data_IF_795846211312
#
_entry.id   IF_795846211312
#
_cell.length_a   1.000
_cell.length_b   1.000
_cell.length_c   1.000
_cell.angle_alpha   90.00
_cell.angle_beta   90.00
_cell.angle_gamma   90.00
#
_symmetry.space_group_name_H-M   'P 1'
#
loop_
_entity.id
_entity.type
_entity.pdbx_description
1 polymer ?
#
# COMPACT_ATOMS: atom_id res chain seq x y z
N UNK A 1 26.77 -10.76 -6.53
CA UNK A 1 26.04 -11.78 -5.68
C UNK A 1 26.03 -11.70 -4.91
N UNK A 2 24.99 -11.14 -4.20
CA UNK A 2 24.60 -10.86 -2.31
C UNK A 2 24.88 -12.25 -1.72
N UNK A 3 25.85 -12.42 -0.56
CA UNK A 3 26.11 -14.08 -0.07
C UNK A 3 24.32 -14.32 0.87
N UNK A 4 23.96 -15.30 0.88
CA UNK A 4 23.03 -15.58 1.64
C UNK A 4 22.85 -15.02 2.68
N UNK A 5 23.95 -14.44 3.61
CA UNK A 5 24.01 -14.21 5.02
C UNK A 5 23.54 -12.33 4.66
N UNK A 6 23.78 -12.01 3.74
CA UNK A 6 23.76 -9.92 3.31
C UNK A 6 21.99 -10.11 3.00
N UNK A 7 21.52 -10.98 2.23
CA UNK A 7 20.30 -10.94 2.07
C UNK A 7 19.67 -11.66 3.46
N UNK A 8 19.72 -12.25 4.60
CA UNK A 8 18.78 -12.54 5.86
C UNK A 8 19.58 -11.20 6.53
N UNK A 9 20.14 -10.13 6.53
CA UNK A 9 20.59 -9.52 7.06
C UNK A 9 19.48 -8.17 6.98
N UNK A 10 19.60 -8.22 5.40
CA UNK A 10 17.97 -7.23 4.61
C UNK A 10 16.91 -7.29 5.05
N UNK A 11 16.61 -8.39 5.11
CA UNK A 11 15.00 -9.08 5.51
C UNK A 11 14.87 -8.63 7.37
N UNK A 12 15.84 -9.44 8.11
CA UNK A 12 16.03 -8.48 9.21
C UNK A 12 15.64 -6.85 9.87
N UNK A 13 16.91 -5.84 8.73
CA UNK A 13 16.26 -4.71 8.88
C UNK A 13 14.88 -3.97 8.64
N UNK A 14 13.84 -4.63 7.86
CA UNK A 14 12.88 -4.31 8.00
C UNK A 14 11.46 -3.99 8.62
N UNK A 15 10.81 -3.40 8.44
CA UNK A 15 9.16 -3.44 9.15
C UNK A 15 8.56 -4.38 8.72
N UNK A 16 7.55 -5.47 9.81
CA UNK A 16 6.98 -6.13 8.94
C UNK A 16 5.23 -5.95 9.86
N UNK A 17 4.23 -5.86 9.18
CA UNK A 17 3.05 -5.47 9.45
C UNK A 17 2.79 -6.44 9.32
N UNK A 18 1.05 -6.59 10.11
CA UNK A 18 -0.21 -7.60 9.71
C UNK A 18 -1.28 -6.66 9.44
N UNK A 19 -1.90 -6.83 8.14
CA UNK A 19 -3.77 -6.29 7.64
C UNK A 19 -4.20 -7.55 7.98
N UNK A 20 -5.39 -7.08 8.95
CA UNK A 20 -6.39 -8.31 9.12
C UNK A 20 -7.40 -6.91 8.67
N UNK A 21 -8.01 -8.68 7.35
CA UNK A 21 -9.16 -8.06 6.67
C UNK A 21 -10.12 -8.74 6.75
N UNK A 22 -11.50 -8.47 6.66
CA UNK A 22 -12.72 -9.37 6.05
C UNK A 22 -12.70 -10.27 5.38
N UNK A 23 -11.69 -10.69 4.74
CA UNK A 23 -11.33 -11.46 3.87
C UNK A 23 -9.85 -12.69 3.69
N UNK A 24 -9.57 -11.84 5.15
CA UNK A 24 -8.15 -12.84 5.69
C UNK A 24 -7.37 -11.83 6.11
N UNK A 25 -5.82 -12.68 6.23
CA UNK A 25 -4.51 -11.48 6.43
C UNK A 25 -3.92 -11.48 5.63
N UNK A 26 -2.87 -10.43 5.53
CA UNK A 26 -2.17 -9.79 4.66
C UNK A 26 -0.82 -9.74 5.46
N UNK A 27 0.38 -9.86 5.63
CA UNK A 27 1.44 -9.94 6.11
C UNK A 27 2.30 -9.03 5.09
N UNK A 28 2.74 -7.70 5.68
CA UNK A 28 3.70 -6.80 4.58
C UNK A 28 4.53 -6.63 5.08
N UNK A 29 5.85 -6.73 4.13
CA UNK A 29 7.32 -6.13 4.62
C UNK A 29 7.57 -4.75 4.01
N UNK A 30 7.74 -3.42 4.65
CA UNK A 30 8.03 -2.91 4.56
C UNK A 30 9.22 -2.12 3.80
N UNK A 31 9.73 -1.05 3.11
CA UNK A 31 11.23 -0.86 2.85
C UNK A 31 11.52 0.03 3.48
N UNK A 32 12.26 0.07 4.55
CA UNK A 32 12.42 0.99 5.54
C UNK A 32 13.59 1.60 5.29
N UNK A 33 14.48 0.92 4.50
CA UNK A 33 15.68 1.88 3.86
C UNK A 33 15.57 2.59 2.60
N UNK A 34 14.72 1.84 1.61
CA UNK A 34 14.16 2.43 0.26
C UNK A 34 13.29 3.65 0.29
N UNK A 35 12.44 3.53 1.00
CA UNK A 35 11.26 4.45 1.41
C UNK A 35 11.29 5.02 2.47
N UNK A 36 12.13 5.29 2.66
CA UNK A 36 12.07 5.81 5.22
C UNK A 36 10.72 7.01 5.31
N UNK A 37 10.15 7.45 4.55
CA UNK A 37 9.77 9.04 4.61
C UNK A 37 8.28 7.75 4.69
N UNK A 38 8.12 7.36 3.60
CA UNK A 38 7.20 6.38 3.49
C UNK A 38 6.51 5.37 4.26
N UNK A 39 7.18 4.83 4.67
CA UNK A 39 7.35 3.70 5.88
C UNK A 39 6.93 4.28 6.93
N UNK A 40 7.81 5.94 7.60
CA UNK A 40 7.57 6.03 8.53
C UNK A 40 5.78 7.13 8.49
N UNK A 41 5.14 7.48 7.25
CA UNK A 41 3.98 7.89 7.15
C UNK A 41 2.81 6.44 7.61
N UNK A 42 3.35 5.38 6.69
CA UNK A 42 2.33 4.65 6.85
C UNK A 42 2.27 4.03 8.40
N UNK A 43 3.58 3.15 9.13
CA UNK A 43 3.44 3.32 10.43
C UNK A 43 2.60 4.17 11.59
N UNK A 44 3.03 5.69 10.95
CA UNK A 44 2.18 6.44 11.92
C UNK A 44 0.80 6.71 12.17
N UNK A 45 0.06 6.19 10.80
CA UNK A 45 -1.10 6.10 10.45
C UNK A 45 -1.48 4.76 11.30
N UNK A 46 -0.71 4.05 11.15
CA UNK A 46 -0.53 2.27 11.97
C UNK A 46 -1.33 2.35 13.49
N UNK A 47 -0.31 3.20 13.71
CA UNK A 47 0.18 3.77 15.42
C UNK A 47 -1.33 4.40 15.92
N UNK A 48 -1.51 5.43 15.18
CA UNK A 48 -2.73 6.33 15.11
C UNK A 48 -4.60 5.48 15.13
N UNK A 49 -4.37 4.07 14.94
CA UNK A 49 -5.32 3.24 14.06
C UNK A 49 -6.44 3.80 13.07
N UNK A 50 -5.70 4.88 12.77
CA UNK A 50 -6.53 5.34 11.44
C UNK A 50 -7.04 4.35 10.41
N UNK A 51 -6.48 2.93 10.21
CA UNK A 51 -6.93 2.16 9.08
C UNK A 51 -8.04 1.39 9.96
N UNK A 52 -8.05 1.74 11.07
CA UNK A 52 -9.14 0.48 11.47
C UNK A 52 -10.61 0.79 10.82
N UNK A 53 -11.45 -0.28 10.15
CA UNK A 53 -12.51 0.00 9.81
C UNK A 53 -12.53 0.73 8.17
N UNK A 54 -11.61 1.20 7.88
CA UNK A 54 -11.27 1.23 6.68
C UNK A 54 -11.31 0.54 5.50
N UNK A 55 -12.24 0.87 4.47
CA UNK A 55 -12.76 -0.13 3.23
C UNK A 55 -11.42 -0.06 2.58
N UNK A 56 -10.89 -1.10 1.44
CA UNK A 56 -10.84 -1.20 -0.13
C UNK A 56 -11.95 -0.65 -1.02
N UNK A 57 -12.13 0.59 -1.03
CA UNK A 57 -12.84 1.20 -1.98
C UNK A 57 -13.09 1.45 -3.63
N UNK A 58 -11.97 0.93 -3.60
CA UNK A 58 -11.46 1.16 -5.22
C UNK A 58 -11.05 -0.41 -5.53
N UNK A 59 -11.31 -1.29 -6.30
CA UNK A 59 -11.02 -2.31 -6.52
C UNK A 59 -11.04 -2.43 -8.18
N UNK A 60 -10.17 -2.65 -8.83
CA UNK A 60 -10.11 -3.25 -10.26
C UNK A 60 -9.12 -4.09 -10.90
N UNK A 61 -10.07 -4.90 -11.48
CA UNK A 61 -9.59 -6.61 -11.31
C UNK A 61 -8.22 -6.76 -12.54
N UNK A 62 -7.45 -7.19 -12.29
CA UNK A 62 -6.54 -7.47 -12.91
C UNK A 62 -5.39 -6.04 -13.03
N UNK A 63 -5.52 -5.66 -12.49
CA UNK A 63 -4.76 -4.22 -11.58
C UNK A 63 -4.49 -4.03 -10.40
N UNK A 64 -5.37 -3.75 -9.36
CA UNK A 64 -5.26 -3.13 -8.19
C UNK A 64 -6.24 -3.08 -7.08
N UNK A 65 -6.07 -3.62 -5.74
CA UNK A 65 -6.57 -2.84 -5.03
C UNK A 65 -6.36 -1.68 -4.28
N UNK A 66 -7.35 -0.57 -3.73
CA UNK A 66 -7.02 0.79 -3.43
C UNK A 66 -7.49 0.77 -2.01
N UNK A 67 -6.98 0.78 -0.97
CA UNK A 67 -7.75 1.14 0.44
C UNK A 67 -7.58 2.54 1.22
N UNK A 68 -7.71 2.44 2.74
CA UNK A 68 -7.12 3.38 3.75
C UNK A 68 -7.38 4.70 3.69
N UNK A 69 -8.15 4.86 3.07
CA UNK A 69 -8.60 6.76 3.18
C UNK A 69 -10.12 6.80 3.28
N UNK A 70 -11.33 5.83 3.31
CA UNK A 70 -12.86 5.62 3.84
C UNK A 70 -12.84 5.08 4.09
N UNK A 71 -14.01 5.05 5.21
CA UNK A 71 -15.23 4.15 5.91
C UNK A 71 -16.09 3.61 5.13
N UNK A 72 -16.41 2.45 6.15
CA UNK A 72 -18.02 2.30 5.03
C UNK A 72 -18.96 3.71 4.59
N UNK A 73 -19.89 3.43 3.81
CA UNK A 73 -20.60 4.64 3.15
C UNK A 73 -19.97 5.47 2.49
N UNK A 74 -18.77 5.34 2.12
CA UNK A 74 -17.53 5.75 1.67
C UNK A 74 -17.66 7.18 1.96
N UNK A 75 -17.48 7.48 3.69
CA UNK A 75 -17.13 8.79 4.40
C UNK A 75 -15.57 8.68 4.53
N UNK A 76 -14.81 10.06 3.90
CA UNK A 76 -13.58 9.89 3.60
C UNK A 76 -13.10 10.71 5.03
N UNK A 77 -12.30 9.79 5.79
CA UNK A 77 -11.21 10.34 6.72
C UNK A 77 -10.17 11.11 6.84
N UNK A 78 -9.72 12.37 7.39
CA UNK A 78 -9.36 13.39 7.27
C UNK A 78 -8.15 12.55 7.50
N UNK A 79 -6.86 13.51 6.62
CA UNK A 79 -5.52 12.37 6.58
C UNK A 79 -4.77 13.66 7.30
N UNK A 80 -3.05 13.11 7.50
CA UNK A 80 -2.36 14.40 8.06
C UNK A 80 -1.87 15.17 6.31
N UNK A 81 -1.00 15.91 7.00
CA UNK A 81 -0.09 16.59 5.98
C UNK A 81 0.36 16.00 4.61
N UNK A 82 0.23 16.51 3.30
CA UNK A 82 0.72 15.33 2.46
C UNK A 82 2.52 14.87 2.36
N UNK A 83 3.29 13.60 1.82
CA UNK A 83 4.46 13.54 2.10
C UNK A 83 5.17 13.42 0.75
N UNK A 84 6.64 13.64 0.35
CA UNK A 84 7.39 13.36 -0.71
C UNK A 84 7.00 12.04 -1.36
N UNK A 85 6.96 12.32 -2.66
CA UNK A 85 6.95 10.88 -3.17
C UNK A 85 8.60 10.69 -3.70
N UNK A 86 8.71 9.18 -2.64
CA UNK A 86 9.49 8.78 -2.88
C UNK A 86 10.12 7.64 -3.95
N UNK A 87 9.25 7.97 -4.89
CA UNK A 87 9.12 6.84 -5.93
C UNK A 87 10.39 6.42 -7.13
N UNK A 88 10.97 5.64 -7.05
CA UNK A 88 12.52 5.33 -7.98
C UNK A 88 12.12 4.46 -9.08
N UNK A 89 13.72 4.25 -10.14
CA UNK A 89 13.90 3.29 -10.97
C UNK A 89 14.12 1.61 -10.38
N UNK A 90 14.85 2.00 -9.28
CA UNK A 90 14.61 0.25 -8.34
C UNK A 90 13.59 -0.33 -7.65
N UNK A 91 12.56 0.33 -7.61
CA UNK A 91 11.11 -0.05 -6.73
C UNK A 91 10.04 -0.44 -8.10
N UNK A 92 9.79 -1.09 -8.63
CA UNK A 92 8.68 -1.45 -9.92
C UNK A 92 7.67 -1.93 -9.29
N UNK A 93 6.30 -1.09 -9.43
CA UNK A 93 5.05 -1.62 -9.59
C UNK A 93 5.05 -3.00 -9.59
N UNK A 94 5.10 -4.24 -9.00
CA UNK A 94 4.98 -5.44 -9.89
C UNK A 94 4.00 -6.26 -8.80
N UNK A 95 3.36 -7.27 -9.29
CA UNK A 95 2.56 -7.65 -8.48
C UNK A 95 3.12 -8.65 -6.82
N UNK A 96 2.37 -7.78 -5.99
CA UNK A 96 2.15 -8.21 -4.43
C UNK A 96 2.93 -6.48 -3.70
N UNK A 97 3.43 -5.69 -4.46
CA UNK A 97 3.83 -4.30 -3.99
C UNK A 97 2.73 -3.80 -3.89
N UNK A 98 3.25 -2.88 -2.31
CA UNK A 98 2.19 -2.29 -1.70
C UNK A 98 2.97 -0.51 -2.06
N UNK A 99 1.98 0.21 -3.02
CA UNK A 99 2.34 1.92 -3.24
C UNK A 99 1.51 2.69 -2.82
N UNK A 100 1.92 4.03 -2.72
CA UNK A 100 1.30 5.00 -2.27
C UNK A 100 0.37 5.91 -3.47
N UNK A 101 -1.16 5.54 -2.85
CA UNK A 101 -1.85 6.64 -4.30
C UNK A 101 -2.02 8.40 -3.56
N UNK A 102 -2.17 8.87 -4.70
CA UNK A 102 -2.17 10.13 -4.79
C UNK A 102 -2.60 10.66 -5.76
N UNK A 103 -2.86 11.67 -6.07
CA UNK A 103 -3.64 12.91 -6.57
C UNK A 103 -2.76 12.95 -8.15
N UNK A 104 -2.79 13.96 -9.02
CA UNK A 104 -2.21 14.60 -9.91
C UNK A 104 -0.88 15.19 -9.72
N UNK A 105 -0.79 16.14 -8.74
CA UNK A 105 0.43 16.15 -7.80
C UNK A 105 1.37 15.60 -7.12
N UNK A 106 2.32 15.23 -7.35
CA UNK A 106 3.59 14.47 -7.49
C UNK A 106 3.88 14.24 -6.13
N UNK A 107 3.44 14.93 -5.14
CA UNK A 107 4.04 14.80 -3.84
C UNK A 107 2.39 15.32 -2.67
N UNK A 108 1.43 14.69 -3.11
CA UNK A 108 0.14 14.62 -2.70
C UNK A 108 -0.24 13.65 -1.55
N UNK A 109 0.21 12.39 -1.53
CA UNK A 109 0.02 11.14 -0.76
C UNK A 109 -0.29 11.47 0.84
N UNK A 110 -1.07 10.71 0.97
CA UNK A 110 -1.09 10.88 2.87
C UNK A 110 -1.06 9.61 3.04
N UNK A 111 -2.58 8.76 3.30
CA UNK A 111 -2.94 7.83 4.07
C UNK A 111 -3.29 6.37 2.75
N UNK A 112 -4.13 6.99 1.55
CA UNK A 112 -4.17 6.18 0.89
C UNK A 112 -3.46 5.06 0.25
N UNK A 113 -3.27 3.99 0.20
CA UNK A 113 -2.17 2.80 -0.67
C UNK A 113 -3.34 1.64 -1.60
N UNK A 114 -2.48 1.25 -2.49
CA UNK A 114 -2.39 0.24 -3.25
C UNK A 114 -1.74 -0.60 -3.35
N UNK A 115 -2.68 -2.23 -3.62
CA UNK A 115 -1.60 -3.29 -3.48
C UNK A 115 -1.60 -3.98 -5.20
N UNK A 116 -0.94 -3.54 -5.78
CA UNK A 116 -0.67 -4.37 -7.15
C UNK A 116 -0.93 -5.83 -7.14
N UNK A 117 -2.06 -6.19 -7.83
CA UNK A 117 -2.30 -7.69 -8.35
C UNK A 117 -2.15 -8.23 -9.76
N UNK A 118 -0.98 -7.48 -10.71
CA UNK A 118 -0.34 -7.62 -11.53
C UNK A 118 0.84 -6.73 -11.85
N UNK A 119 1.82 -7.23 -12.49
CA UNK A 119 2.50 -6.39 -13.00
C UNK A 119 2.20 -4.77 -13.22
N UNK A 120 2.24 -3.89 -12.79
CA UNK A 120 1.90 -2.32 -13.50
C UNK A 120 2.89 -1.64 -13.82
N UNK A 121 3.76 -1.33 -14.99
CA UNK A 121 4.52 -1.21 -15.60
C UNK A 121 4.77 0.44 -15.27
N UNK A 122 3.07 0.69 -15.99
CA UNK A 122 2.96 2.10 -16.50
C UNK A 122 2.73 2.81 -14.99
N UNK A 123 3.06 2.18 -13.66
CA UNK A 123 2.88 3.07 -12.61
C UNK A 123 4.19 3.23 -12.04
N UNK A 124 5.30 2.94 -12.34
CA UNK A 124 6.46 2.97 -12.33
C UNK A 124 7.26 4.29 -12.52
N UNK A 125 8.49 4.85 -12.06
CA UNK A 125 9.21 5.92 -11.90
C UNK A 125 10.18 5.58 -13.14
N UNK A 126 9.78 6.60 -13.83
CA UNK A 126 10.41 7.02 -15.30
C UNK A 126 11.48 8.20 -15.72
N UNK A 127 10.97 9.62 -15.25
CA UNK A 127 11.59 10.35 -15.11
C UNK A 127 10.87 11.18 -14.14
N UNK A 128 10.99 12.55 -13.68
CA UNK A 128 11.33 13.43 -12.88
C UNK A 128 9.95 14.53 -13.20
N UNK A 129 9.10 14.03 -14.04
CA UNK A 129 7.93 15.17 -14.82
C UNK A 129 7.10 14.40 -14.19
N UNK A 130 5.80 15.32 -13.89
CA UNK A 130 4.17 14.91 -13.32
C UNK A 130 3.77 13.46 -13.97
N UNK A 131 4.05 13.21 -15.41
CA UNK A 131 3.69 12.01 -15.90
C UNK A 131 4.30 10.64 -15.43
N UNK A 132 6.06 11.03 -15.66
CA UNK A 132 6.78 10.04 -15.47
C UNK A 132 7.15 9.55 -14.40
N UNK A 133 6.84 10.41 -13.10
CA UNK A 133 6.76 10.34 -11.89
C UNK A 133 6.97 8.79 -11.21
N UNK A 134 5.63 8.27 -11.67
CA UNK A 134 4.97 6.91 -10.65
C UNK A 134 4.68 7.21 -9.57
N UNK A 135 4.49 6.05 -9.07
CA UNK A 135 3.93 5.74 -7.53
C UNK A 135 4.91 5.14 -6.47
N UNK A 136 5.02 5.75 -5.68
CA UNK A 136 6.53 5.56 -4.73
C UNK A 136 5.66 4.00 -3.92
N UNK A 137 6.12 3.20 -4.51
CA UNK A 137 6.51 1.86 -3.98
C UNK A 137 7.05 1.21 -2.56
N UNK A 138 6.89 0.85 -1.32
CA UNK A 138 7.49 1.24 0.19
C UNK A 138 7.35 -0.66 0.66
N UNK A 139 6.80 -1.17 -0.12
CA UNK A 139 6.81 -2.56 0.48
C UNK A 139 6.48 -3.66 -0.44
N UNK A 140 6.07 -5.19 0.50
CA UNK A 140 5.37 -6.45 -0.74
C UNK A 140 4.78 -6.95 0.46
N UNK A 141 3.50 -7.92 0.06
CA UNK A 141 3.11 -8.73 0.62
C UNK A 141 3.90 -9.88 0.71
N UNK A 142 4.29 -10.87 1.68
CA UNK A 142 4.85 -11.81 2.06
C UNK A 142 4.52 -13.07 2.47
N UNK A 143 3.12 -12.72 3.16
CA UNK A 143 1.93 -13.76 3.35
C UNK A 143 0.10 -13.48 2.64
N UNK A 144 -0.17 -13.95 2.45
CA UNK A 144 -1.63 -13.67 2.43
C UNK A 144 -2.09 -12.92 0.56
N UNK A 145 -0.98 -13.58 -0.10
CA UNK A 145 -1.47 -13.23 -1.66
C UNK A 145 -2.52 -13.49 -1.94
N UNK A 146 -3.18 -15.03 -1.48
CA UNK A 146 -4.50 -15.30 -2.12
C UNK A 146 -5.82 -14.66 -1.72
N UNK A 147 -5.48 -14.07 -0.34
CA UNK A 147 -6.36 -12.82 0.06
C UNK A 147 -6.07 -11.21 -0.39
N UNK A 148 -5.05 -11.20 -0.79
CA UNK A 148 -5.02 -9.79 -2.10
C UNK A 148 -6.09 -10.49 -2.91
N UNK A 149 -5.81 -11.36 -3.70
CA UNK A 149 -6.78 -12.33 -5.27
C UNK A 149 -7.89 -12.16 -5.08
N UNK A 150 -8.49 -12.89 -3.84
CA UNK A 150 -9.98 -12.77 -3.48
C UNK A 150 -10.28 -11.36 -3.12
N UNK A 151 -9.60 -10.52 -2.20
CA UNK A 151 -10.21 -8.95 -2.79
C UNK A 151 -10.20 -8.41 -3.92
N UNK A 152 -9.21 -8.75 -5.15
CA UNK A 152 -9.69 -8.10 -6.31
C UNK A 152 -10.59 -8.69 -6.87
N UNK A 153 -11.19 -10.10 -6.47
CA UNK A 153 -12.35 -10.33 -7.37
C UNK A 153 -13.69 -10.82 -6.58
N UNK A 154 -13.75 -9.28 -5.86
CA UNK A 154 -15.40 -8.94 -5.67
C UNK A 154 -15.65 -8.35 -6.54
N UNK A 155 -16.97 -8.40 -6.19
CA UNK A 155 -18.11 -7.47 -7.48
C UNK A 155 -17.97 -6.06 -6.94
N UNK A 156 -17.48 -5.52 -7.95
CA UNK A 156 -17.16 -3.79 -8.17
C UNK A 156 -18.93 -3.08 -8.75
N UNK A 157 -19.31 -1.63 -8.47
CA UNK A 157 -19.91 -1.01 -9.26
C UNK A 157 -19.90 0.26 -8.86
N UNK A 158 -20.56 1.19 -9.57
CA UNK A 158 -20.47 2.87 -9.54
C UNK A 158 -21.38 3.44 -8.06
N UNK A 159 -21.13 4.20 -7.40
CA UNK A 159 -21.45 4.82 -6.51
C UNK A 159 -21.30 6.45 -6.54
N UNK A 160 -22.21 6.70 -6.76
CA UNK A 160 -22.37 8.54 -7.72
C UNK A 160 -21.61 8.68 -8.73
N UNK A 161 -20.36 9.19 -8.45
CA UNK A 161 -19.47 9.71 -9.51
C UNK A 161 -17.99 8.31 -9.17
N UNK A 162 -17.98 7.58 -8.17
CA UNK A 162 -17.23 6.94 -7.73
C UNK A 162 -17.31 5.32 -8.48
N UNK A 163 -16.64 5.17 -9.04
CA UNK A 163 -16.85 3.59 -10.29
C UNK A 163 -16.01 2.57 -9.13
N UNK A 164 -15.62 1.57 -9.58
CA UNK A 164 -14.78 0.26 -9.12
C UNK A 164 -15.14 0.34 -7.49
N UNK A 165 -15.98 0.54 -7.30
CA UNK A 165 -16.37 0.38 -5.39
C UNK A 165 -17.19 -0.95 -5.11
N UNK A 166 -16.52 -1.53 -4.19
CA UNK A 166 -17.28 -3.20 -3.80
C UNK A 166 -18.45 -2.93 -3.61
N UNK A 167 -19.45 -3.73 -4.26
CA UNK A 167 -20.82 -3.78 -3.68
C UNK A 167 -20.89 -4.20 -2.35
N UNK A 168 -20.33 -5.57 -2.05
CA UNK A 168 -20.00 -5.67 -0.63
C UNK A 168 -18.60 -5.21 0.60
N UNK A 169 -18.39 -4.42 1.24
CA UNK A 169 -17.65 -3.34 1.81
C UNK A 169 -16.69 -4.67 2.16
N UNK A 170 -15.09 -4.53 2.12
CA UNK A 170 -14.26 -5.32 2.73
C UNK A 170 -13.47 -4.23 3.18
N UNK A 171 -13.52 -4.59 4.48
CA UNK A 171 -13.05 -4.21 5.57
C UNK A 171 -11.69 -3.89 5.91
N UNK A 172 -10.88 -3.58 6.34
CA UNK A 172 -9.62 -3.50 7.07
C UNK A 172 -10.05 -3.45 8.87
N UNK A 173 -9.67 -4.49 9.57
CA UNK A 173 -10.17 -4.32 10.72
C UNK A 173 -9.17 -4.21 11.69
N UNK A 174 -7.81 -4.44 11.48
CA UNK A 174 -6.84 -3.65 12.51
C UNK A 174 -5.26 -3.55 11.02
N UNK A 175 -4.59 -3.00 11.72
CA UNK A 175 -3.05 -3.20 11.04
C UNK A 175 -2.39 -2.78 12.02
N UNK A 176 -1.38 -3.79 12.39
CA UNK A 176 -0.38 -3.73 13.10
C UNK A 176 0.86 -4.02 12.91
N UNK A 177 2.33 -3.47 13.69
CA UNK A 177 3.60 -3.63 13.36
C UNK A 177 4.12 -5.21 14.17
N UNK A 178 4.24 -6.36 13.44
CA UNK A 178 4.22 -7.50 14.12
C UNK A 178 6.16 -7.52 14.39
N UNK A 179 6.74 -7.07 13.53
CA UNK A 179 8.18 -7.21 13.95
C UNK A 179 8.22 -5.57 13.27
N UNK A 180 9.86 -4.87 13.83
CA UNK A 180 10.25 -3.24 14.31
C UNK A 180 10.98 -3.53 12.85
N UNK A 181 11.65 -2.80 12.19
CA UNK A 181 12.69 -2.80 11.38
C UNK A 181 13.88 -2.26 12.59
N UNK A 182 15.26 -2.59 11.82
CA UNK A 182 16.58 -1.94 12.76
C UNK A 182 16.51 -0.47 12.20
N UNK A 183 16.72 0.54 13.13
CA UNK A 183 16.52 1.87 12.63
C UNK A 183 18.27 1.87 12.50
N UNK A 184 18.47 2.35 11.27
CA UNK A 184 20.09 2.79 11.01
C UNK A 184 20.49 3.48 12.68
N UNK A 185 21.67 3.19 12.93
CA UNK A 185 22.30 4.10 13.73
C UNK A 185 23.16 5.07 13.18
#
# INVERSE_FOLDING_TARGET
MSTPSEAKKLHEAHTVVRMETSKGDIIIELFDQEAPKTVANFIGYIEDGFYEGTIFHRIIQNFMIQGGGFEAELKQKAAREPISNEATATLSNVRGTIAMARTSDINSATAQFFINTINNPALDHRNKTQQGYGYAVFGKVIEGLAVVDAIAAVKTGSVGHLQDVPKDDVVIKKVSVIKSGEAKK
#
